data_IF_595750740502
#
_entry.id   IF_595750740502
#
_cell.length_a   1.000
_cell.length_b   1.000
_cell.length_c   1.000
_cell.angle_alpha   90.00
_cell.angle_beta   90.00
_cell.angle_gamma   90.00
#
_symmetry.space_group_name_H-M   'P 1'
#
loop_
_entity.id
_entity.type
_entity.pdbx_description
1 polymer ?
#
# COMPACT_ATOMS: atom_id res chain seq x y z
N UNK A 1 12.59 -16.86 -6.72
CA UNK A 1 13.89 -16.51 -8.28
C UNK A 1 12.79 -14.83 -8.05
N UNK A 2 14.30 -13.75 -7.79
CA UNK A 2 13.73 -12.58 -8.41
C UNK A 2 13.53 -12.46 -9.88
N UNK A 3 12.51 -11.86 -9.98
CA UNK A 3 12.10 -10.91 -11.62
C UNK A 3 12.38 -9.47 -11.41
N UNK A 4 13.67 -9.50 -11.99
CA UNK A 4 13.97 -7.94 -12.40
C UNK A 4 13.45 -7.17 -13.20
N UNK A 5 12.41 -8.08 -14.30
CA UNK A 5 11.62 -7.03 -15.11
C UNK A 5 10.48 -6.61 -14.76
N UNK A 6 9.63 -7.10 -13.17
CA UNK A 6 8.64 -6.68 -12.73
C UNK A 6 8.63 -6.47 -11.19
N UNK A 7 10.43 -6.43 -11.09
CA UNK A 7 10.58 -5.81 -9.34
C UNK A 7 9.88 -7.10 -8.61
N UNK A 8 9.43 -8.30 -8.88
CA UNK A 8 8.91 -9.35 -8.27
C UNK A 8 9.54 -10.34 -7.61
N UNK A 9 9.72 -10.76 -6.55
CA UNK A 9 10.08 -12.38 -5.55
C UNK A 9 8.85 -13.00 -6.59
N UNK A 10 9.02 -13.95 -7.03
CA UNK A 10 8.70 -15.19 -7.56
C UNK A 10 9.05 -16.39 -7.00
N UNK A 11 7.78 -16.93 -6.16
CA UNK A 11 8.18 -18.09 -5.15
C UNK A 11 7.36 -19.44 -5.85
N UNK A 12 7.73 -19.95 -6.01
CA UNK A 12 6.35 -21.16 -6.95
C UNK A 12 5.71 -20.39 -7.82
N UNK A 13 4.31 -20.35 -7.35
CA UNK A 13 3.02 -20.12 -8.21
C UNK A 13 2.84 -18.76 -7.44
N UNK A 14 3.67 -18.00 -6.62
CA UNK A 14 3.21 -16.79 -5.90
C UNK A 14 4.36 -15.94 -6.16
N UNK A 15 3.79 -15.20 -6.79
CA UNK A 15 4.60 -13.24 -6.87
C UNK A 15 4.10 -12.49 -6.02
N UNK A 16 4.36 -12.40 -5.23
CA UNK A 16 5.10 -11.08 -4.31
C UNK A 16 5.79 -10.17 -4.61
N UNK A 17 5.43 -8.64 -4.29
CA UNK A 17 6.60 -7.66 -4.70
C UNK A 17 6.64 -7.09 -3.33
N UNK A 18 8.14 -7.06 -3.43
CA UNK A 18 9.14 -6.76 -2.42
C UNK A 18 10.15 -5.96 -2.43
N UNK A 19 10.08 -4.33 -1.41
CA UNK A 19 11.33 -3.72 -1.91
C UNK A 19 12.29 -3.94 -0.83
N UNK A 20 13.38 -4.56 -1.10
CA UNK A 20 14.55 -3.85 -0.25
C UNK A 20 15.97 -3.35 -0.60
N UNK A 21 15.59 -2.31 0.41
CA UNK A 21 16.35 -1.17 0.37
C UNK A 21 18.23 -1.94 1.43
N UNK A 22 18.81 -1.73 0.32
CA UNK A 22 20.46 -1.91 0.87
C UNK A 22 21.12 -0.63 1.82
N UNK A 23 20.90 0.66 1.51
CA UNK A 23 20.66 1.57 1.93
C UNK A 23 19.40 2.70 2.09
N UNK A 24 19.09 3.56 2.78
CA UNK A 24 18.12 4.60 2.95
C UNK A 24 18.86 5.45 2.18
N UNK A 25 18.49 5.32 0.49
CA UNK A 25 18.89 6.18 0.02
C UNK A 25 17.38 6.51 -0.40
N UNK A 26 16.94 7.84 0.42
CA UNK A 26 16.04 8.22 0.30
C UNK A 26 15.87 9.16 -0.86
N UNK A 27 14.61 9.32 -1.61
CA UNK A 27 14.58 10.10 -3.01
C UNK A 27 15.11 9.25 -4.13
N UNK A 28 15.61 7.89 -4.38
CA UNK A 28 15.65 7.66 -5.13
C UNK A 28 14.78 6.62 -6.22
N UNK A 29 13.87 6.21 -5.45
CA UNK A 29 12.16 5.87 -5.46
C UNK A 29 10.97 6.66 -5.00
N UNK A 30 10.19 7.14 -6.54
CA UNK A 30 9.20 7.92 -5.65
C UNK A 30 8.03 7.10 -5.15
N UNK A 31 7.83 7.81 -3.85
CA UNK A 31 6.87 7.37 -2.70
C UNK A 31 7.11 6.95 -1.02
N UNK A 32 8.87 6.79 -1.97
CA UNK A 32 9.60 6.17 -0.09
C UNK A 32 10.05 7.30 0.31
N UNK A 33 9.65 7.86 1.34
CA UNK A 33 10.30 8.59 2.33
C UNK A 33 11.24 8.38 3.22
N UNK A 34 11.97 8.81 3.78
CA UNK A 34 13.03 9.11 4.40
C UNK A 34 13.00 8.76 5.95
N UNK A 35 13.64 8.24 6.71
CA UNK A 35 13.08 8.00 7.89
C UNK A 35 12.42 9.17 9.03
N UNK A 36 12.97 10.31 8.45
CA UNK A 36 12.90 11.69 9.11
C UNK A 36 11.47 12.02 8.97
N UNK A 37 11.28 11.93 7.30
CA UNK A 37 10.07 12.56 7.00
C UNK A 37 8.78 11.75 7.35
N UNK A 38 9.14 10.84 7.27
CA UNK A 38 8.10 8.97 7.67
C UNK A 38 8.05 9.64 8.57
N UNK A 39 8.75 9.59 10.07
CA UNK A 39 8.89 9.79 11.39
C UNK A 39 7.31 10.83 11.45
N UNK A 40 7.74 12.36 11.16
CA UNK A 40 7.12 13.55 10.68
C UNK A 40 5.82 13.19 10.54
N UNK A 41 5.92 12.41 9.39
CA UNK A 41 4.11 12.18 8.54
C UNK A 41 3.38 11.21 9.32
N UNK A 42 3.83 10.00 9.79
CA UNK A 42 3.56 8.76 10.27
C UNK A 42 3.45 8.48 11.95
N UNK A 43 4.37 9.45 12.68
CA UNK A 43 4.64 9.46 14.11
C UNK A 43 5.32 8.09 14.84
N UNK A 44 6.19 7.25 14.00
CA UNK A 44 6.75 6.64 14.44
C UNK A 44 7.99 6.17 14.14
N UNK A 45 8.69 5.49 14.44
CA UNK A 45 10.41 4.96 14.09
C UNK A 45 9.90 3.71 13.45
N UNK A 46 10.41 3.25 12.43
CA UNK A 46 10.67 2.02 12.03
C UNK A 46 11.07 0.63 12.84
N UNK A 47 10.47 -0.63 12.64
CA UNK A 47 10.08 -1.24 14.02
C UNK A 47 11.53 -1.90 13.82
N UNK A 48 12.54 -1.94 14.53
CA UNK A 48 14.25 -2.35 14.65
C UNK A 48 14.98 -1.83 13.44
N UNK A 49 14.33 -0.50 13.03
CA UNK A 49 15.09 -0.02 11.40
C UNK A 49 14.66 -1.11 10.16
N UNK A 50 13.88 -1.74 10.35
CA UNK A 50 13.95 -3.00 9.14
C UNK A 50 12.55 -2.60 8.56
N UNK A 51 11.47 -2.46 9.22
CA UNK A 51 10.50 -2.84 8.59
C UNK A 51 9.22 -1.49 9.26
N UNK A 52 8.53 -1.27 8.44
CA UNK A 52 7.26 -0.26 8.62
C UNK A 52 5.63 -0.39 8.31
N UNK A 53 5.00 -0.18 9.24
CA UNK A 53 3.54 -0.30 9.54
C UNK A 53 3.02 0.75 8.02
N UNK A 54 2.33 0.26 7.55
CA UNK A 54 1.64 0.93 6.21
C UNK A 54 2.65 1.07 5.13
N UNK A 55 3.31 0.14 5.55
CA UNK A 55 4.32 -0.07 3.90
C UNK A 55 4.64 -1.51 3.97
N UNK A 56 3.59 -2.68 3.53
CA UNK A 56 3.97 -3.77 3.10
C UNK A 56 4.55 -4.55 2.54
N UNK A 57 5.30 -5.64 3.11
CA UNK A 57 7.16 -5.86 1.84
C UNK A 57 7.62 -5.38 2.01
N UNK A 58 7.87 -3.87 2.77
CA UNK A 58 8.85 -3.13 2.35
C UNK A 58 9.60 -3.77 4.19
N UNK A 59 10.93 -4.06 3.68
CA UNK A 59 12.26 -3.54 4.17
C UNK A 59 13.54 -2.80 4.06
N UNK A 60 14.08 -2.88 5.17
CA UNK A 60 15.99 -2.13 4.76
C UNK A 60 16.26 -2.79 6.13
N UNK A 61 18.04 -3.32 4.41
CA UNK A 61 18.68 -4.12 4.71
C UNK A 61 20.02 -3.36 4.69
N UNK A 62 20.45 -3.12 6.19
CA UNK A 62 21.91 -2.01 6.62
C UNK A 62 23.19 -3.06 6.91
N UNK A 63 22.63 -4.44 6.94
CA UNK A 63 23.95 -5.07 7.55
C UNK A 63 23.10 -6.71 7.41
N UNK A 64 24.11 -7.57 7.51
CA UNK A 64 24.09 -9.35 7.45
C UNK A 64 23.04 -9.61 8.72
N UNK A 65 23.14 -9.17 9.57
CA UNK A 65 21.70 -9.76 10.55
C UNK A 65 20.51 -9.41 9.99
N UNK A 66 20.48 -7.85 9.58
CA UNK A 66 19.10 -7.54 8.82
C UNK A 66 18.85 -8.44 7.44
N UNK A 67 19.93 -8.79 6.71
CA UNK A 67 19.90 -9.59 5.41
C UNK A 67 19.13 -11.33 6.21
N UNK A 68 19.73 -11.76 7.17
CA UNK A 68 19.14 -12.82 7.60
C UNK A 68 17.99 -12.87 8.14
N UNK A 69 17.44 -11.64 8.95
CA UNK A 69 16.09 -11.21 9.10
C UNK A 69 15.16 -11.23 8.24
N UNK A 70 15.24 -10.62 7.55
CA UNK A 70 14.47 -10.45 6.27
C UNK A 70 14.15 -12.03 5.78
N UNK A 71 15.32 -12.68 5.43
CA UNK A 71 14.88 -14.01 4.64
C UNK A 71 14.25 -14.37 5.55
N UNK A 72 13.84 -14.58 6.69
CA UNK A 72 13.03 -15.40 7.53
C UNK A 72 11.84 -14.85 7.47
N UNK A 73 11.33 -13.39 7.33
CA UNK A 73 10.55 -13.07 6.80
C UNK A 73 9.82 -13.64 5.42
N UNK A 74 10.86 -13.92 4.65
CA UNK A 74 10.32 -14.22 3.26
C UNK A 74 10.08 -15.44 2.88
N UNK A 75 10.80 -16.13 3.92
CA UNK A 75 11.15 -17.89 3.82
C UNK A 75 9.36 -17.95 4.51
N UNK A 76 8.93 -17.69 5.51
CA UNK A 76 7.65 -16.85 6.16
C UNK A 76 6.27 -17.14 5.03
N UNK A 77 6.87 -16.23 4.47
CA UNK A 77 5.71 -14.97 3.51
C UNK A 77 5.37 -16.28 2.48
N UNK A 78 6.88 -17.27 1.94
CA UNK A 78 6.49 -18.26 0.96
C UNK A 78 6.18 -19.62 1.52
N UNK A 79 6.20 -20.16 2.80
CA UNK A 79 5.79 -21.29 3.33
C UNK A 79 4.37 -21.38 3.47
N UNK A 80 3.56 -19.77 3.80
CA UNK A 80 2.47 -19.62 4.16
C UNK A 80 1.50 -19.26 2.48
N UNK A 81 2.54 -19.48 1.92
CA UNK A 81 1.89 -19.20 0.71
C UNK A 81 1.11 -17.65 0.44
N UNK A 82 1.53 -16.49 1.47
CA UNK A 82 1.05 -15.15 1.61
C UNK A 82 1.68 -14.25 -0.09
N UNK A 83 1.49 -13.09 -0.17
CA UNK A 83 1.68 -12.16 -0.89
C UNK A 83 1.46 -11.51 -0.14
N UNK A 84 1.58 -10.74 0.69
CA UNK A 84 1.61 -9.51 2.27
C UNK A 84 2.60 -9.87 3.12
N UNK A 85 3.26 -9.23 3.62
CA UNK A 85 3.58 -9.46 5.09
C UNK A 85 4.18 -7.91 5.26
N UNK A 86 3.87 -7.48 6.65
CA UNK A 86 3.65 -6.22 7.40
C UNK A 86 3.77 -6.19 8.92
N UNK A 87 4.76 -5.66 9.27
CA UNK A 87 4.28 -5.36 11.07
C UNK A 87 2.99 -5.02 11.43
N UNK A 88 2.91 -5.20 12.34
CA UNK A 88 1.69 -4.90 13.01
C UNK A 88 1.55 -3.10 13.41
N UNK A 89 0.42 -2.78 13.34
CA UNK A 89 0.89 -1.51 14.10
C UNK A 89 1.00 -0.97 15.75
N UNK A 90 0.23 -1.84 16.45
CA UNK A 90 0.90 -1.88 18.00
C UNK A 90 2.38 -2.26 18.17
N UNK A 91 2.94 -3.09 17.69
CA UNK A 91 4.18 -3.47 17.66
C UNK A 91 4.85 -2.41 17.48
N UNK A 92 4.66 -1.79 16.15
CA UNK A 92 5.63 -0.79 15.89
C UNK A 92 6.08 0.51 16.83
N UNK A 93 4.40 0.62 17.10
CA UNK A 93 3.81 1.67 18.17
C UNK A 93 4.97 1.36 19.73
N UNK A 94 4.92 0.17 20.06
CA UNK A 94 5.64 -0.10 21.18
C UNK A 94 6.91 0.04 21.16
N UNK A 95 7.73 -0.17 20.21
CA UNK A 95 9.11 -0.37 19.82
C UNK A 95 8.76 1.17 19.65
N UNK A 96 8.80 2.20 19.03
CA UNK A 96 8.86 3.44 19.04
C UNK A 96 8.93 4.24 20.28
N UNK A 97 7.91 3.75 21.17
CA UNK A 97 7.92 4.80 22.54
C UNK A 97 9.00 3.75 23.28
N UNK A 98 9.83 2.73 22.92
CA UNK A 98 10.51 1.92 24.00
C UNK A 98 11.88 2.79 23.05
N UNK A 99 11.93 3.53 22.16
CA UNK A 99 13.32 4.23 21.49
C UNK A 99 13.26 5.66 21.77
N UNK A 100 11.71 6.18 22.05
CA UNK A 100 11.53 7.37 22.81
C UNK A 100 11.76 7.55 24.09
N UNK A 101 11.83 6.53 24.56
CA UNK A 101 12.09 6.33 26.44
C UNK A 101 13.62 5.94 26.29
N UNK A 102 14.57 5.71 25.86
CA UNK A 102 16.00 5.34 25.71
C UNK A 102 16.11 3.80 25.84
N UNK A 103 14.91 2.92 26.02
CA UNK A 103 15.08 1.82 26.82
C UNK A 103 15.03 0.67 25.43
N UNK A 104 14.66 0.93 24.22
CA UNK A 104 15.11 0.19 23.11
C UNK A 104 16.57 -0.22 22.70
N UNK A 105 16.77 -1.56 23.01
CA UNK A 105 18.37 -1.87 23.06
C UNK A 105 18.05 -3.66 22.31
N UNK A 106 17.50 -3.43 20.85
CA UNK A 106 17.29 -4.74 21.04
C UNK A 106 18.70 -5.97 20.31
N UNK A 107 19.26 -6.34 21.04
CA UNK A 107 20.73 -7.59 21.24
C UNK A 107 20.06 -8.45 19.70
N UNK A 108 21.76 -8.37 19.54
CA UNK A 108 22.00 -8.71 18.21
C UNK A 108 21.33 -9.98 17.66
N UNK A 109 20.46 -10.87 18.85
CA UNK A 109 19.36 -12.01 18.03
C UNK A 109 18.46 -11.78 17.83
N UNK A 110 17.32 -10.31 18.18
CA UNK A 110 16.43 -10.06 18.04
C UNK A 110 16.34 -9.24 16.44
N UNK A 111 17.45 -8.78 16.37
CA UNK A 111 17.95 -8.37 14.82
C UNK A 111 18.06 -9.17 14.20
N UNK A 112 18.16 -10.31 14.21
CA UNK A 112 18.78 -11.65 13.18
C UNK A 112 17.76 -12.43 13.09
N UNK A 113 16.56 -12.80 14.53
CA UNK A 113 15.72 -14.08 13.82
C UNK A 113 14.26 -13.04 14.40
N UNK A 114 13.59 -12.93 13.19
CA UNK A 114 12.13 -12.06 13.57
C UNK A 114 11.25 -12.92 14.57
N UNK A 115 10.52 -12.30 15.15
CA UNK A 115 9.26 -12.89 15.75
C UNK A 115 8.46 -13.11 14.62
N UNK A 116 7.99 -14.20 14.09
CA UNK A 116 6.98 -13.91 13.03
C UNK A 116 5.23 -13.47 13.17
N UNK A 117 5.33 -13.70 15.01
CA UNK A 117 4.07 -13.13 15.33
C UNK A 117 3.68 -11.64 15.46
N UNK A 118 4.61 -10.84 15.57
CA UNK A 118 4.63 -9.47 15.00
C UNK A 118 4.30 -9.11 14.13
N UNK A 119 4.22 -9.71 12.90
CA UNK A 119 3.72 -9.47 11.59
C UNK A 119 2.26 -10.31 11.11
N UNK A 120 1.85 -9.45 10.31
CA UNK A 120 0.31 -9.93 9.61
C UNK A 120 0.91 -10.49 8.50
N UNK A 121 0.12 -11.80 7.90
CA UNK A 121 0.91 -12.22 6.41
C UNK A 121 -0.75 -12.61 6.31
N UNK A 122 -0.94 -11.65 4.69
CA UNK A 122 -1.81 -12.00 3.81
C UNK A 122 -1.86 -12.61 2.78
N UNK A 123 -2.83 -13.62 2.08
CA UNK A 123 -2.95 -13.87 0.93
C UNK A 123 -3.75 -13.10 0.05
N UNK A 124 -3.67 -13.87 -1.32
CA UNK A 124 -4.34 -13.33 -2.18
C UNK A 124 -5.94 -12.96 -1.93
N UNK A 125 -6.19 -14.22 -1.65
CA UNK A 125 -7.62 -14.76 -1.90
C UNK A 125 -8.21 -13.83 -0.05
N UNK A 126 -7.16 -13.93 0.86
CA UNK A 126 -8.24 -12.89 2.05
C UNK A 126 -8.26 -11.81 1.99
N UNK A 127 -7.56 -10.90 0.82
CA UNK A 127 -8.20 -9.53 -0.40
C UNK A 127 -8.42 -9.47 -0.73
N UNK A 128 -8.92 -10.63 -1.60
CA UNK A 128 -10.39 -10.54 -2.42
C UNK A 128 -12.14 -10.95 -1.81
N UNK A 129 -12.04 -11.15 -0.72
CA UNK A 129 -13.44 -11.32 -0.04
C UNK A 129 -14.42 -10.59 0.24
N UNK A 130 -14.03 -9.40 0.21
CA UNK A 130 -14.73 -7.68 0.66
C UNK A 130 -15.56 -7.80 -0.45
N UNK A 131 -16.42 -8.26 -0.77
CA UNK A 131 -17.81 -7.99 -1.83
C UNK A 131 -18.22 -6.49 -2.29
N UNK A 132 -17.75 -5.81 -0.79
CA UNK A 132 -17.92 -3.91 -0.91
C UNK A 132 -17.07 -3.07 -1.75
N UNK A 133 -16.00 -3.77 -2.07
CA UNK A 133 -15.25 -2.81 -2.75
C UNK A 133 -15.55 -3.01 -4.41
N UNK A 134 -14.50 -2.24 -5.32
CA UNK A 134 -14.38 -2.21 -6.97
C UNK A 134 -12.95 -2.25 -6.97
N UNK A 135 -13.02 -3.60 -7.71
CA UNK A 135 -11.28 -3.99 -8.51
C UNK A 135 -11.72 -4.56 -9.75
N UNK A 136 -11.10 -3.31 -10.44
CA UNK A 136 -10.95 -3.43 -12.09
C UNK A 136 -10.25 -2.45 -13.08
N UNK A 137 -10.59 -2.51 -14.19
CA UNK A 137 -10.16 -1.57 -15.17
C UNK A 137 -10.54 0.22 -14.83
N UNK A 138 -10.01 1.17 -14.75
CA UNK A 138 -10.30 2.32 -14.73
C UNK A 138 -9.37 3.39 -15.69
N UNK A 139 -9.95 4.51 -15.93
CA UNK A 139 -9.36 5.42 -16.82
C UNK A 139 -9.22 6.68 -15.80
N UNK A 140 -7.95 7.11 -15.94
CA UNK A 140 -7.53 8.62 -15.39
C UNK A 140 -7.75 9.21 -16.39
N UNK A 141 -8.02 10.72 -16.16
CA UNK A 141 -7.88 11.85 -16.91
C UNK A 141 -7.23 12.84 -16.79
N UNK A 142 -6.05 13.19 -16.61
CA UNK A 142 -5.48 14.59 -16.43
C UNK A 142 -6.08 15.79 -17.09
N UNK A 143 -5.67 17.06 -15.90
CA UNK A 143 -5.95 18.31 -16.55
C UNK A 143 -6.05 18.69 -18.02
N UNK A 144 -5.47 18.09 -18.06
CA UNK A 144 -5.08 18.40 -20.13
C UNK A 144 -5.61 17.46 -20.65
N UNK A 145 -6.73 16.46 -20.31
CA UNK A 145 -7.45 15.82 -21.13
C UNK A 145 -6.76 14.53 -21.22
N UNK A 146 -5.68 13.97 -21.43
CA UNK A 146 -4.36 12.82 -21.52
C UNK A 146 -5.31 11.87 -20.82
N UNK A 147 -6.12 10.54 -21.33
CA UNK A 147 -6.32 9.40 -20.51
C UNK A 147 -5.60 8.26 -20.34
N UNK A 148 -5.18 7.90 -19.73
CA UNK A 148 -4.93 6.83 -19.13
C UNK A 148 -5.07 5.56 -18.61
N UNK A 149 -5.24 3.95 -19.09
CA UNK A 149 -5.48 3.10 -18.69
C UNK A 149 -5.30 2.37 -17.07
N UNK A 150 -5.78 1.81 -16.67
CA UNK A 150 -5.38 2.08 -14.83
C UNK A 150 -6.17 0.73 -14.84
N UNK A 151 -5.44 0.06 -13.42
CA UNK A 151 -5.91 -1.02 -12.59
C UNK A 151 -6.35 -0.55 -11.31
N UNK A 152 -7.30 -0.38 -10.60
CA UNK A 152 -7.74 -0.08 -8.88
C UNK A 152 -8.49 -0.74 -8.81
N UNK A 153 -8.43 -0.11 -6.91
CA UNK A 153 -9.01 -0.90 -5.86
C UNK A 153 -9.57 0.17 -5.28
N UNK A 154 -11.08 0.19 -4.97
CA UNK A 154 -11.75 1.33 -4.58
C UNK A 154 -12.79 0.89 -3.27
N UNK A 155 -12.61 1.45 -2.71
CA UNK A 155 -13.96 1.59 -1.87
C UNK A 155 -14.46 2.49 -1.45
N UNK A 156 -15.77 2.87 -1.37
CA UNK A 156 -16.93 3.86 -1.29
C UNK A 156 -17.39 3.54 0.06
N UNK A 157 -17.52 4.43 0.44
CA UNK A 157 -18.24 5.14 2.33
C UNK A 157 -18.76 6.07 2.63
N UNK A 158 -20.12 5.69 2.77
CA UNK A 158 -21.26 6.94 3.09
C UNK A 158 -20.87 7.50 4.56
N UNK A 159 -20.43 8.79 4.54
CA UNK A 159 -19.91 9.35 6.10
C UNK A 159 -20.84 10.21 6.32
N UNK A 160 -21.52 9.78 7.31
CA UNK A 160 -22.91 10.17 8.15
C UNK A 160 -22.84 11.64 8.63
N UNK A 161 -21.90 12.22 9.42
CA UNK A 161 -21.56 13.18 9.35
C UNK A 161 -21.70 14.47 8.52
N UNK A 162 -20.86 14.20 7.39
CA UNK A 162 -20.74 14.61 6.37
C UNK A 162 -22.06 14.47 4.96
N UNK A 163 -22.87 13.80 5.68
CA UNK A 163 -23.83 13.57 4.18
C UNK A 163 -23.51 13.42 2.81
N UNK A 164 -22.26 12.83 3.06
CA UNK A 164 -21.70 12.76 1.29
C UNK A 164 -20.94 11.12 1.18
N UNK A 165 -20.93 10.55 0.65
CA UNK A 165 -19.97 9.71 0.14
C UNK A 165 -18.15 9.82 -0.16
N UNK A 166 -17.42 9.18 0.67
CA UNK A 166 -16.17 9.49 0.59
C UNK A 166 -15.71 8.05 0.30
N UNK A 167 -14.50 8.01 -0.85
CA UNK A 167 -13.96 6.98 -1.55
C UNK A 167 -12.73 7.51 -1.80
N UNK A 168 -11.93 6.13 -1.58
CA UNK A 168 -10.78 5.62 -1.25
C UNK A 168 -9.81 4.29 -2.07
N UNK A 169 -8.86 4.24 -2.20
CA UNK A 169 -8.41 3.45 -3.16
C UNK A 169 -6.69 3.48 -3.61
N UNK A 170 -6.37 2.30 -4.34
CA UNK A 170 -5.08 2.00 -4.50
C UNK A 170 -5.08 1.93 -6.07
N UNK A 171 -4.36 2.90 -6.87
CA UNK A 171 -3.82 2.14 -8.16
C UNK A 171 -2.97 1.39 -8.85
N UNK A 172 -2.81 0.22 -9.05
CA UNK A 172 -1.95 -0.66 -9.55
C UNK A 172 -0.79 0.04 -10.11
N UNK A 173 0.96 -0.29 -10.20
CA UNK A 173 1.64 0.53 -10.98
C UNK A 173 1.84 0.17 -12.05
N UNK A 174 1.95 0.93 -13.11
CA UNK A 174 2.75 1.03 -14.62
C UNK A 174 2.86 2.33 -15.10
N UNK A 175 3.84 1.85 -16.15
CA UNK A 175 4.69 3.44 -16.85
C UNK A 175 3.85 4.32 -16.93
N UNK A 176 2.86 4.42 -17.17
CA UNK A 176 1.92 5.75 -18.22
C UNK A 176 1.09 5.73 -16.53
N UNK A 177 0.52 5.72 -15.23
CA UNK A 177 0.80 5.92 -14.61
C UNK A 177 2.33 6.65 -13.73
N UNK A 178 3.04 6.21 -13.57
CA UNK A 178 4.30 6.57 -13.18
C UNK A 178 4.83 8.46 -14.34
N UNK A 179 4.26 8.01 -15.46
CA UNK A 179 4.46 9.63 -16.53
C UNK A 179 3.07 10.51 -15.96
N UNK A 180 2.15 10.14 -15.69
CA UNK A 180 0.91 10.87 -15.42
C UNK A 180 1.16 11.44 -13.76
N UNK A 181 1.12 10.79 -13.00
CA UNK A 181 1.34 11.01 -11.17
C UNK A 181 2.97 11.90 -10.99
N UNK A 182 2.76 12.62 -11.06
CA UNK A 182 4.15 13.35 -10.97
C UNK A 182 4.09 14.38 -9.40
N UNK A 183 3.36 14.72 -9.18
CA UNK A 183 2.96 15.50 -8.17
C UNK A 183 1.84 14.94 -7.01
N UNK A 184 2.52 15.41 -5.88
CA UNK A 184 1.28 14.97 -4.50
C UNK A 184 0.33 15.79 -4.50
N UNK A 185 -0.85 15.61 -4.22
CA UNK A 185 -2.43 15.85 -4.13
C UNK A 185 -2.69 16.34 -5.56
N UNK A 186 -2.29 15.53 -6.18
CA UNK A 186 -2.40 15.76 -7.87
C UNK A 186 -3.96 15.79 -8.58
N UNK A 187 -4.65 16.86 -8.74
CA UNK A 187 -6.21 16.66 -9.12
C UNK A 187 -6.25 15.82 -10.65
N UNK A 188 -7.14 14.79 -10.39
CA UNK A 188 -7.56 13.89 -11.76
C UNK A 188 -8.95 13.88 -11.73
N UNK A 189 -9.21 13.22 -13.25
CA UNK A 189 -10.85 12.58 -12.87
C UNK A 189 -10.75 11.24 -12.81
N UNK A 190 -11.48 10.39 -12.27
CA UNK A 190 -11.36 8.75 -12.61
C UNK A 190 -12.54 8.57 -13.29
N UNK A 191 -12.63 7.39 -14.26
CA UNK A 191 -13.97 7.15 -14.92
C UNK A 191 -14.02 5.41 -14.98
N UNK A 192 -14.88 4.51 -14.84
CA UNK A 192 -15.19 3.64 -14.77
C UNK A 192 -16.14 3.30 -15.45
N UNK A 193 -15.84 2.29 -16.56
CA UNK A 193 -16.97 1.57 -17.75
C UNK A 193 -17.57 3.04 -18.42
N UNK A 194 -18.71 2.98 -18.62
CA UNK A 194 -19.49 3.90 -19.45
C UNK A 194 -20.07 5.09 -18.50
N UNK A 195 -19.68 5.34 -17.33
CA UNK A 195 -20.10 6.16 -16.44
C UNK A 195 -19.52 7.67 -16.38
N UNK A 196 -20.20 8.59 -16.07
CA UNK A 196 -19.27 9.88 -16.16
C UNK A 196 -18.04 9.87 -15.48
N UNK A 197 -16.95 10.58 -15.74
CA UNK A 197 -16.13 10.77 -15.01
C UNK A 197 -15.97 11.69 -13.80
N UNK A 198 -15.56 11.42 -12.59
CA UNK A 198 -15.70 11.87 -11.26
C UNK A 198 -14.10 12.49 -11.11
N UNK A 199 -14.30 13.77 -10.43
CA UNK A 199 -13.22 14.34 -9.56
C UNK A 199 -12.41 12.97 -8.63
N UNK A 200 -11.27 13.16 -8.66
CA UNK A 200 -9.89 12.58 -7.90
C UNK A 200 -8.86 13.03 -7.31
N UNK A 201 -7.93 12.79 -6.02
CA UNK A 201 -6.83 13.75 -6.19
C UNK A 201 -5.86 12.10 -6.24
N UNK A 202 -4.97 12.43 -6.65
CA UNK A 202 -3.82 11.78 -6.22
C UNK A 202 -3.02 11.78 -5.26
N UNK A 203 -2.94 11.09 -4.33
CA UNK A 203 -2.80 11.38 -3.23
C UNK A 203 -0.70 11.67 -2.62
N UNK A 204 -0.37 10.09 -2.77
CA UNK A 204 0.89 10.75 -2.76
C UNK A 204 0.91 9.06 -4.14
N UNK A 205 2.28 9.21 -4.21
CA UNK A 205 3.08 7.98 -4.92
C UNK A 205 3.16 6.81 -3.88
N UNK A 206 2.78 5.82 -4.38
CA UNK A 206 3.56 4.23 -3.18
C UNK A 206 4.42 3.72 -3.42
N UNK A 207 5.62 3.49 -2.71
CA UNK A 207 6.59 3.14 -2.92
C UNK A 207 6.85 1.90 -3.85
N UNK A 208 5.74 1.12 -3.98
CA UNK A 208 5.27 0.35 -5.37
C UNK A 208 5.15 0.82 -6.87
N UNK A 209 5.30 2.39 -6.76
CA UNK A 209 5.23 2.50 -8.31
C UNK A 209 3.64 3.11 -8.63
N UNK A 210 2.69 2.03 -7.73
CA UNK A 210 1.47 2.87 -8.08
C UNK A 210 1.17 4.04 -7.11
N UNK A 211 -0.23 4.32 -6.87
CA UNK A 211 -0.70 5.72 -6.23
C UNK A 211 -2.35 5.11 -5.50
N UNK A 212 -2.31 5.98 -4.71
CA UNK A 212 -3.28 6.34 -3.52
C UNK A 212 -4.39 7.22 -4.38
N UNK A 213 -5.49 6.89 -4.14
CA UNK A 213 -6.70 7.95 -5.16
C UNK A 213 -7.66 7.98 -3.95
N UNK A 214 -7.98 9.44 -3.64
CA UNK A 214 -9.15 9.59 -2.95
C UNK A 214 -10.05 10.32 -4.05
N UNK A 215 -11.81 10.62 -3.49
CA UNK A 215 -12.32 11.19 -4.61
C UNK A 215 -13.82 11.63 -2.95
N UNK A 216 -14.98 12.34 -3.41
CA UNK A 216 -16.22 12.90 -2.26
C UNK A 216 -16.74 12.68 -3.28
N UNK A 217 -18.27 13.00 -2.96
CA UNK A 217 -19.51 13.09 -3.40
C UNK A 217 -20.15 11.94 -4.22
N UNK A 218 -19.54 11.93 -5.53
CA UNK A 218 -20.27 10.86 -6.75
C UNK A 218 -19.25 10.07 -6.58
N UNK A 219 -20.09 8.23 -6.50
CA UNK A 219 -19.13 7.31 -6.47
C UNK A 219 -18.54 6.69 -7.45
N UNK A 220 -17.81 6.92 -8.28
CA UNK A 220 -17.48 6.18 -9.66
C UNK A 220 -17.70 4.68 -9.96
N UNK A 221 -18.37 3.88 -9.23
CA UNK A 221 -18.83 2.68 -9.30
C UNK A 221 -20.38 2.89 -8.39
N UNK A 222 -20.94 1.55 -9.31
CA UNK A 222 -22.12 1.54 -8.53
C UNK A 222 -22.15 0.92 -6.79
N UNK A 223 -22.69 1.33 -5.72
CA UNK A 223 -22.73 1.19 -4.36
C UNK A 223 -23.69 0.06 -4.32
N UNK A 224 -23.55 -1.27 -4.12
CA UNK A 224 -24.10 -2.12 -3.33
C UNK A 224 -25.84 -1.98 -3.35
N UNK A 225 -25.27 -1.02 -2.02
CA UNK A 225 -26.60 -0.52 -1.30
C UNK A 225 -28.32 0.79 -2.09
N UNK A 226 -27.55 0.97 -3.56
CA UNK A 226 -27.53 1.60 -4.25
C UNK A 226 -28.82 1.06 -5.23
N UNK A 227 -28.06 -0.04 -5.41
CA UNK A 227 -28.81 -1.03 -6.45
C UNK A 227 -29.75 -1.78 -5.92
N UNK A 228 -29.75 -2.03 -4.53
CA UNK A 228 -30.67 -3.02 -3.77
C UNK A 228 -31.87 -1.92 -3.33
N UNK A 229 -31.51 -0.94 -3.11
CA UNK A 229 -33.06 0.35 -2.88
C UNK A 229 -33.34 0.58 -3.89
N UNK A 230 -32.70 0.16 -5.41
CA UNK A 230 -33.44 0.29 -6.42
C UNK A 230 -34.45 -0.88 -7.04
N UNK A 231 -34.28 -2.06 -6.57
CA UNK A 231 -35.14 -3.49 -6.66
C UNK A 231 -36.00 -3.33 -5.71
N UNK A 232 -36.03 -2.80 -4.29
CA UNK A 232 -36.98 -2.47 -3.21
C UNK A 232 -38.20 -1.31 -4.34
N UNK A 233 -37.72 -0.72 -4.63
CA UNK A 233 -38.75 0.51 -5.13
C UNK A 233 -39.75 0.11 -6.17
N UNK A 234 -39.80 -1.63 -7.02
CA UNK A 234 -40.19 -1.76 -7.62
C UNK A 234 -41.33 -2.82 -7.99
#
# INVERSE_FOLDING_TARGET
>A
MFDAATDRWLTGDVAARVLIDTTPQTGARTGLLDDDVARARFGAHPYLGLARHGFPNHFTVTDEDAARYVSACLDALRDRACTRVEVKPHVQSQYSRQVDAGIARPGRKARRTPDLAEYEFTSARDRDEDDEDYRGPAVLIAADGTETDVQVHLLALYQPVDNMVRWSGRIQPSQELARLHRDVNQPVQIRIDDRPPVPAILVDHDPWGGSHIVGEGLSPYPLPLLAELARLDG
#
